data_IF_660801096009
#
_entry.id   IF_660801096009
#
_cell.length_a   1.000
_cell.length_b   1.000
_cell.length_c   1.000
_cell.angle_alpha   90.00
_cell.angle_beta   90.00
_cell.angle_gamma   90.00
#
_symmetry.space_group_name_H-M   'P 1'
#
loop_
_entity.id
_entity.type
_entity.pdbx_description
1 polymer ?
#
# COMPACT_ATOMS: atom_id res chain seq x y z
N UNK A 1 -7.76 -8.30 -12.52
CA UNK A 1 -8.01 -7.51 -12.97
C UNK A 1 -8.95 -6.43 -13.15
N UNK A 2 -9.90 -7.20 -13.61
CA UNK A 2 -11.23 -5.91 -13.93
C UNK A 2 -11.72 -5.60 -12.83
N UNK A 3 -12.11 -6.58 -11.46
CA UNK A 3 -12.13 -6.00 -10.43
C UNK A 3 -11.43 -5.04 -10.10
N UNK A 4 -10.40 -4.84 -9.67
CA UNK A 4 -8.98 -3.59 -9.58
C UNK A 4 -9.22 -2.11 -10.41
N UNK A 5 -9.60 -3.02 -11.42
CA UNK A 5 -10.02 -1.43 -12.24
C UNK A 5 -11.13 -1.01 -12.21
N UNK A 6 -12.30 -1.24 -11.58
CA UNK A 6 -13.09 -1.22 -11.58
C UNK A 6 -13.57 -0.59 -10.29
N UNK A 7 -12.81 -0.74 -9.14
CA UNK A 7 -12.85 -0.28 -7.62
C UNK A 7 -11.79 0.56 -8.11
N UNK A 8 -10.52 1.28 -8.74
CA UNK A 8 -9.98 1.91 -8.68
C UNK A 8 -10.87 2.81 -9.22
N UNK A 9 -11.63 3.25 -10.07
CA UNK A 9 -12.30 4.29 -10.82
C UNK A 9 -13.53 4.36 -10.23
N UNK A 10 -14.37 3.65 -9.32
CA UNK A 10 -15.50 4.21 -8.03
C UNK A 10 -14.57 4.67 -7.03
N UNK A 11 -13.39 4.32 -6.69
CA UNK A 11 -12.72 5.04 -5.17
C UNK A 11 -12.04 6.18 -6.18
N UNK A 12 -11.22 6.53 -7.16
CA UNK A 12 -10.22 7.66 -6.82
C UNK A 12 -10.82 8.05 -8.19
N UNK A 13 -11.51 7.65 -9.18
CA UNK A 13 -12.32 8.44 -10.48
C UNK A 13 -11.16 7.85 -11.44
N UNK A 14 -10.28 7.56 -11.46
CA UNK A 14 -8.98 7.55 -12.46
C UNK A 14 -9.94 6.50 -13.49
N UNK A 15 -9.65 6.81 -14.78
CA UNK A 15 -10.33 5.52 -15.69
C UNK A 15 -9.11 5.06 -15.94
N UNK A 16 -8.20 3.94 -16.18
CA UNK A 16 -7.03 3.30 -16.29
C UNK A 16 -7.65 1.75 -17.20
N UNK A 17 -6.94 1.63 -17.45
CA UNK A 17 -6.87 0.37 -18.90
C UNK A 17 -6.23 -0.95 -18.42
N UNK A 18 -6.29 -1.86 -18.53
CA UNK A 18 -5.32 -3.39 -18.44
C UNK A 18 -3.95 -2.97 -18.81
N UNK A 19 -3.63 -2.65 -19.84
CA UNK A 19 -2.46 -1.97 -20.11
C UNK A 19 -1.52 -0.58 -19.42
N UNK A 20 -2.27 -0.14 -18.67
CA UNK A 20 -1.60 0.92 -17.15
C UNK A 20 -1.17 -0.12 -16.23
N UNK A 21 -1.57 -1.55 -16.04
CA UNK A 21 -1.13 -2.24 -15.05
C UNK A 21 0.30 -2.19 -15.57
N UNK A 22 1.30 -2.07 -14.16
CA UNK A 22 2.35 -2.36 -13.69
C UNK A 22 2.66 -4.10 -13.44
N UNK A 23 1.95 -4.43 -13.11
CA UNK A 23 2.28 -5.94 -12.62
C UNK A 23 1.20 -6.37 -10.98
N UNK A 24 1.85 -7.23 -10.73
CA UNK A 24 1.22 -7.72 -9.17
C UNK A 24 2.36 -7.58 -8.24
N UNK A 25 2.34 -7.00 -6.89
CA UNK A 25 3.18 -7.92 -6.24
C UNK A 25 2.71 -9.03 -5.98
N UNK A 26 3.61 -9.88 -4.52
CA UNK A 26 3.10 -11.22 -4.02
C UNK A 26 1.50 -11.10 -3.39
N UNK A 27 1.24 -11.71 -3.02
CA UNK A 27 -0.06 -12.23 -2.45
C UNK A 27 0.42 -11.98 -1.13
N UNK A 28 -0.47 -11.13 -0.09
CA UNK A 28 -0.31 -11.12 1.52
C UNK A 28 -1.87 -11.66 1.91
N UNK A 29 -1.71 -12.14 2.86
CA UNK A 29 -2.79 -12.47 3.83
C UNK A 29 -3.24 -11.80 4.83
N UNK A 30 -4.72 -11.26 4.65
CA UNK A 30 -5.10 -10.24 5.82
C UNK A 30 -5.52 -11.00 6.72
N UNK A 31 -5.98 -10.51 8.08
CA UNK A 31 -6.33 -10.21 9.03
C UNK A 31 -7.39 -11.56 9.61
N UNK A 32 -8.17 -11.48 8.09
CA UNK A 32 -9.29 -12.24 8.07
C UNK A 32 -9.34 -13.10 7.10
N UNK A 33 -8.07 -13.98 6.87
CA UNK A 33 -7.52 -15.21 5.97
C UNK A 33 -7.51 -15.33 4.60
N UNK A 34 -7.94 -13.51 4.11
CA UNK A 34 -8.11 -13.45 2.76
C UNK A 34 -6.72 -13.00 1.94
N UNK A 35 -6.47 -14.02 0.94
CA UNK A 35 -5.52 -13.69 -0.05
C UNK A 35 -5.72 -12.29 -0.67
N UNK A 36 -4.62 -11.31 -0.36
CA UNK A 36 -5.05 -9.84 -1.32
C UNK A 36 -3.55 -10.45 -2.17
N UNK A 37 -4.00 -9.82 -3.46
CA UNK A 37 -3.08 -9.37 -4.61
C UNK A 37 -3.26 -8.45 -4.92
N UNK A 38 -1.66 -7.12 -4.61
CA UNK A 38 -2.05 -5.87 -5.06
C UNK A 38 -1.41 -5.70 -6.46
N UNK A 39 -2.30 -5.32 -7.18
CA UNK A 39 -2.08 -4.31 -8.02
C UNK A 39 -1.88 -3.44 -8.49
N UNK A 40 -0.74 -2.90 -9.33
CA UNK A 40 0.50 -1.30 -8.98
C UNK A 40 -0.25 -1.54 -10.34
N UNK A 41 -0.39 0.14 -10.57
CA UNK A 41 -0.37 1.15 -12.19
C UNK A 41 0.17 2.38 -12.03
N UNK A 42 0.31 2.41 -13.59
CA UNK A 42 1.04 3.59 -13.64
C UNK A 42 0.06 4.30 -14.10
N UNK A 43 -0.25 5.77 -13.89
CA UNK A 43 -0.65 6.63 -14.40
C UNK A 43 0.46 8.29 -14.86
N UNK A 44 0.19 8.81 -16.46
CA UNK A 44 0.61 9.89 -16.23
C UNK A 44 -0.45 11.17 -15.74
N UNK A 45 -1.21 11.03 -15.71
CA UNK A 45 -2.30 12.03 -15.40
C UNK A 45 -2.30 12.38 -13.77
N UNK A 46 -1.61 13.12 -13.43
CA UNK A 46 -2.44 13.49 -11.55
C UNK A 46 -3.35 13.00 -11.30
N UNK A 47 -3.66 12.53 -10.11
CA UNK A 47 -4.90 12.45 -9.79
C UNK A 47 -5.45 13.57 -9.33
N UNK A 48 -6.58 14.45 -10.11
CA UNK A 48 -7.64 15.46 -10.04
C UNK A 48 -8.88 15.01 -10.12
N UNK A 49 -8.96 13.64 -10.21
CA UNK A 49 -10.07 12.64 -9.81
C UNK A 49 -11.27 13.51 -8.74
N UNK A 50 -12.17 13.48 -8.78
CA UNK A 50 -13.26 13.50 -7.68
C UNK A 50 -13.33 12.59 -6.89
N UNK A 51 -12.65 12.11 -6.09
CA UNK A 51 -12.98 10.65 -5.47
C UNK A 51 -14.35 11.16 -5.29
N UNK A 52 -15.30 9.83 -5.89
CA UNK A 52 -17.00 9.85 -5.37
C UNK A 52 -17.06 9.66 -4.05
N UNK A 53 -17.45 11.20 -3.46
CA UNK A 53 -18.17 11.72 -1.67
C UNK A 53 -17.88 10.45 -0.96
N UNK A 54 -19.27 9.46 -1.67
CA UNK A 54 -20.01 8.34 -0.95
C UNK A 54 -18.90 7.54 -0.88
N UNK A 55 -17.84 6.86 -1.51
CA UNK A 55 -17.11 6.08 -1.16
C UNK A 55 -16.05 6.25 -0.63
N UNK A 56 -15.45 7.18 -0.80
CA UNK A 56 -14.12 7.57 -0.15
C UNK A 56 -13.83 8.92 0.73
N UNK A 57 -14.14 8.83 1.93
CA UNK A 57 -12.98 9.45 2.59
C UNK A 57 -12.05 10.01 2.42
N UNK A 58 -11.23 8.71 1.81
CA UNK A 58 -9.72 8.40 2.36
C UNK A 58 -8.93 8.27 0.72
N UNK A 59 -9.06 8.71 -0.26
CA UNK A 59 -8.00 8.62 -1.16
C UNK A 59 -6.88 10.11 -1.02
N UNK A 60 -5.52 9.60 -1.21
CA UNK A 60 -4.41 10.42 -0.86
C UNK A 60 -3.03 9.87 -1.47
N UNK A 61 -2.80 11.08 -1.96
CA UNK A 61 -1.58 11.28 -3.15
C UNK A 61 -0.23 11.20 -1.79
N UNK A 62 0.95 10.55 -1.67
CA UNK A 62 1.81 10.88 -1.32
C UNK A 62 3.24 10.56 -2.23
N UNK A 63 4.03 11.44 -2.31
CA UNK A 63 5.09 11.43 -2.75
C UNK A 63 6.16 10.50 -2.43
N UNK A 64 6.48 9.16 -3.31
CA UNK A 64 7.16 8.36 -3.52
C UNK A 64 8.46 8.66 -2.22
N UNK A 65 8.84 9.50 -2.38
CA UNK A 65 10.06 10.06 -1.86
C UNK A 65 9.84 10.59 -0.48
N UNK A 66 8.45 10.56 0.29
CA UNK A 66 8.39 10.54 1.75
C UNK A 66 8.39 9.33 2.47
N UNK A 67 7.74 8.17 2.13
CA UNK A 67 8.11 6.79 2.28
C UNK A 67 9.59 6.57 2.12
N UNK A 68 10.38 7.43 1.18
CA UNK A 68 11.98 6.49 1.77
C UNK A 68 12.36 7.51 2.33
N UNK A 69 12.31 9.05 2.29
CA UNK A 69 13.36 9.90 3.61
C UNK A 69 12.44 9.61 5.09
N UNK A 70 11.06 9.34 5.22
CA UNK A 70 11.20 9.10 6.56
C UNK A 70 10.93 7.47 6.44
N UNK A 71 11.61 6.66 7.20
CA UNK A 71 11.87 5.72 7.64
C UNK A 71 11.03 5.23 8.75
N UNK A 72 10.14 3.56 8.02
CA UNK A 72 9.01 3.86 8.78
C UNK A 72 9.41 3.24 10.46
N UNK A 73 8.58 3.02 11.26
CA UNK A 73 8.47 2.84 12.47
C UNK A 73 7.68 1.25 12.20
N UNK A 74 8.85 0.17 13.21
CA UNK A 74 8.30 -0.88 13.07
C UNK A 74 7.21 -1.40 14.40
N UNK A 75 6.30 -2.07 14.50
CA UNK A 75 5.63 -1.95 15.37
C UNK A 75 5.51 -3.65 15.15
N UNK A 76 5.37 -4.18 16.70
CA UNK A 76 4.98 -5.76 16.54
C UNK A 76 3.07 -5.80 16.65
N UNK A 77 2.56 -6.57 15.45
CA UNK A 77 1.32 -7.43 15.74
C UNK A 77 1.55 -8.51 16.34
N UNK A 78 0.44 -8.16 17.38
CA UNK A 78 0.14 -9.25 18.37
C UNK A 78 -1.40 -9.69 17.69
N UNK A 79 -2.05 -9.33 16.45
CA UNK A 79 -3.15 -9.50 16.16
C UNK A 79 -2.92 -11.20 14.70
N UNK A 80 -1.76 -10.50 14.58
CA UNK A 80 -0.97 -12.05 13.83
C UNK A 80 -0.81 -12.94 14.25
N UNK A 81 -0.76 -13.96 13.53
CA UNK A 81 0.10 -15.66 13.83
C UNK A 81 0.78 -16.11 12.80
N UNK A 82 1.75 -16.00 12.54
CA UNK A 82 2.48 -16.02 14.04
C UNK A 82 3.19 -13.92 14.11
N UNK A 83 3.58 -14.06 14.89
CA UNK A 83 3.74 -12.47 15.71
C UNK A 83 4.71 -11.72 14.59
N UNK A 84 4.27 -10.70 13.74
CA UNK A 84 5.32 -9.92 13.21
C UNK A 84 5.67 -8.25 13.07
N UNK A 85 6.63 -7.99 13.06
CA UNK A 85 7.24 -6.40 12.55
C UNK A 85 6.26 -6.10 11.34
N UNK A 86 5.67 -4.93 11.76
CA UNK A 86 4.90 -4.09 10.58
C UNK A 86 4.87 -3.46 10.60
N UNK A 87 5.39 -2.17 9.47
CA UNK A 87 6.12 -1.03 9.23
C UNK A 87 4.46 -0.24 9.43
N UNK A 88 4.87 1.29 9.92
CA UNK A 88 4.44 2.42 9.72
C UNK A 88 4.84 3.65 9.18
N UNK A 89 4.11 4.44 8.88
CA UNK A 89 4.43 5.24 8.08
C UNK A 89 3.33 6.50 8.80
N UNK A 90 4.07 7.68 8.42
CA UNK A 90 3.02 8.97 8.97
C UNK A 90 3.49 10.20 8.14
N UNK A 91 2.59 10.65 6.83
CA UNK A 91 2.97 11.68 6.18
C UNK A 91 1.71 12.73 6.51
N UNK A 92 2.07 13.67 7.09
CA UNK A 92 1.57 14.76 7.25
C UNK A 92 0.66 14.16 8.65
N UNK A 93 -0.87 13.92 8.37
CA UNK A 93 -1.65 13.31 9.64
C UNK A 93 -2.23 12.09 8.83
N UNK A 94 -1.30 11.42 8.27
CA UNK A 94 -1.99 10.40 7.23
C UNK A 94 -1.60 9.17 8.16
N UNK A 95 -2.18 8.21 8.50
CA UNK A 95 -0.83 6.95 8.84
C UNK A 95 -1.10 5.61 8.04
N UNK A 96 -0.29 5.51 7.43
CA UNK A 96 0.08 3.91 7.02
C UNK A 96 0.35 3.13 7.77
N UNK A 97 -0.66 2.29 7.62
CA UNK A 97 -0.02 0.92 8.82
C UNK A 97 -1.09 -0.55 8.28
N UNK A 98 -0.91 -1.38 9.06
CA UNK A 98 -1.77 -2.20 8.73
C UNK A 98 -1.23 -3.15 7.08
N UNK A 99 -2.45 -3.75 6.96
CA UNK A 99 -2.64 -4.08 5.56
C UNK A 99 -1.90 -2.95 4.44
N UNK A 100 -1.60 -1.78 3.87
CA UNK A 100 -1.71 -1.26 3.19
C UNK A 100 -0.22 -0.62 3.47
N UNK A 101 0.36 -0.62 4.37
CA UNK A 101 1.65 -0.60 5.07
C UNK A 101 2.33 -1.77 4.15
N UNK A 102 2.35 -3.23 4.49
CA UNK A 102 2.66 -4.06 4.36
C UNK A 102 2.95 -4.02 2.53
N UNK A 103 1.62 -3.86 2.11
CA UNK A 103 1.65 -3.62 0.52
C UNK A 103 2.60 -2.26 -0.25
N UNK A 104 3.16 -1.26 0.54
CA UNK A 104 3.98 -0.06 0.24
C UNK A 104 5.45 -0.86 0.96
N UNK A 105 5.87 -1.25 1.69
CA UNK A 105 6.88 -2.32 2.20
C UNK A 105 7.15 -2.94 0.80
N UNK A 106 6.31 -4.13 0.28
CA UNK A 106 6.75 -4.85 -0.79
C UNK A 106 6.91 -4.51 -1.96
N UNK A 107 6.16 -3.42 -2.38
CA UNK A 107 6.62 -2.56 -3.52
C UNK A 107 7.71 -1.25 -3.40
N UNK A 108 8.31 -1.18 -2.13
CA UNK A 108 9.43 -0.30 -2.56
C UNK A 108 10.43 -1.40 -2.45
N UNK A 109 10.49 -2.50 -2.27
CA UNK A 109 10.94 -3.69 -2.07
C UNK A 109 11.35 -4.19 -3.31
N UNK A 110 10.56 -4.75 -3.84
CA UNK A 110 10.18 -5.07 -5.49
C UNK A 110 10.57 -3.95 -6.42
N UNK A 111 10.14 -2.73 -6.58
CA UNK A 111 10.30 -1.88 -7.99
C UNK A 111 11.61 -1.38 -7.90
N UNK A 112 12.16 -0.96 -5.94
CA UNK A 112 13.45 -0.20 -5.92
C UNK A 112 14.51 -1.26 -5.34
N UNK A 113 14.46 -2.23 -4.75
CA UNK A 113 15.19 -2.86 -4.11
C UNK A 113 15.73 -2.24 -2.94
N UNK A 114 14.40 -1.40 -1.94
CA UNK A 114 14.86 -0.59 -1.28
C UNK A 114 14.34 -1.76 0.23
N UNK A 115 15.32 -1.56 1.31
CA UNK A 115 14.75 -2.10 2.36
C UNK A 115 15.04 -1.31 3.36
N UNK A 116 13.89 -1.16 4.17
CA UNK A 116 13.36 0.12 4.93
C UNK A 116 14.37 0.19 6.22
N UNK A 117 14.37 -1.70 6.41
CA UNK A 117 14.70 -1.77 8.09
C UNK A 117 14.53 -3.18 8.17
N UNK A 118 16.13 -4.01 8.45
CA UNK A 118 15.90 -5.17 8.80
C UNK A 118 14.84 -5.26 9.76
N UNK A 119 14.28 -6.80 10.09
CA UNK A 119 13.56 -6.64 11.21
C UNK A 119 14.42 -6.38 12.45
N UNK A 120 13.50 -6.11 13.64
CA UNK A 120 14.16 -5.28 14.89
C UNK A 120 15.07 -6.64 15.33
N UNK A 121 15.76 -6.82 15.99
CA UNK A 121 16.86 -8.39 16.93
C UNK A 121 15.24 -8.73 17.49
N UNK A 122 15.29 -9.99 17.45
CA UNK A 122 13.99 -10.86 17.77
C UNK A 122 14.61 -10.88 19.44
N UNK A 123 13.43 -10.26 20.10
CA UNK A 123 13.14 -10.01 21.65
C UNK A 123 12.07 -10.50 22.08
N UNK A 124 11.55 -11.43 20.73
CA UNK A 124 10.40 -12.20 20.87
C UNK A 124 9.90 -13.23 21.86
#
# INVERSE_FOLDING_TARGET
MAAALRELQEETGLQLEQHDALGYLNPIESLYELSVIPCVFWSDTVLQGSPQEQEIADVFTIPLTEFIEQTPRFELSTRRSPKRWMPRWRYNNVDIWGLTALIVNDFFETVFNARFQEAPPSKL
#
